data_IF_362145762384
#
_entry.id   IF_362145762384
#
_cell.length_a   1.000
_cell.length_b   1.000
_cell.length_c   1.000
_cell.angle_alpha   90.00
_cell.angle_beta   90.00
_cell.angle_gamma   90.00
#
_symmetry.space_group_name_H-M   'P 1'
#
loop_
_entity.id
_entity.type
_entity.pdbx_description
1 polymer ?
#
# COMPACT_ATOMS: atom_id res chain seq x y z
N UNK A 1 2.25 6.16 4.90
CA UNK A 1 2.86 7.02 3.61
C UNK A 1 3.69 6.97 3.18
N UNK A 2 4.69 6.84 1.99
CA UNK A 2 5.63 6.62 2.10
C UNK A 2 5.68 7.80 0.68
N UNK A 3 7.24 8.73 0.69
CA UNK A 3 7.46 9.10 -0.44
C UNK A 3 8.20 8.73 -1.53
N UNK A 4 7.56 8.37 -2.91
CA UNK A 4 8.10 7.77 -3.96
C UNK A 4 10.07 8.20 -4.26
N UNK A 5 10.09 10.08 -4.18
CA UNK A 5 11.40 10.04 -4.11
C UNK A 5 12.92 9.79 -3.22
N UNK A 6 12.16 9.03 -2.36
CA UNK A 6 13.21 8.20 -1.44
C UNK A 6 13.94 6.85 -2.60
N UNK A 7 15.49 6.59 -1.81
CA UNK A 7 16.22 5.55 -2.26
C UNK A 7 14.81 4.58 -2.08
N UNK A 8 15.45 3.01 -3.50
CA UNK A 8 14.80 2.24 -2.95
C UNK A 8 14.76 1.26 -1.71
N UNK A 9 16.34 1.38 -1.74
CA UNK A 9 16.57 0.79 0.06
C UNK A 9 15.89 0.86 1.14
N UNK A 10 15.58 2.25 1.04
CA UNK A 10 15.00 3.21 2.04
C UNK A 10 13.01 2.61 1.90
N UNK A 11 13.04 2.95 0.81
CA UNK A 11 11.64 2.14 0.54
C UNK A 11 11.27 0.60 0.59
N UNK A 12 12.28 -0.17 0.63
CA UNK A 12 12.39 -1.16 0.90
C UNK A 12 12.24 -1.43 2.55
N UNK A 13 12.85 -0.89 3.03
CA UNK A 13 13.50 -1.15 4.98
C UNK A 13 11.57 -0.66 5.42
N UNK A 14 10.96 0.76 5.17
CA UNK A 14 9.79 0.85 5.56
C UNK A 14 8.83 -0.29 5.00
N UNK A 15 8.86 -0.83 3.69
CA UNK A 15 8.20 -1.53 3.94
C UNK A 15 8.15 -3.15 4.25
N UNK A 16 9.32 -3.93 4.86
CA UNK A 16 9.71 -4.83 5.92
C UNK A 16 9.04 -4.31 6.92
N UNK A 17 9.75 -3.02 7.74
CA UNK A 17 9.27 -2.56 9.08
C UNK A 17 7.72 -2.58 9.16
N UNK A 18 6.67 -1.74 8.07
CA UNK A 18 5.47 -2.00 8.61
C UNK A 18 4.82 -3.51 8.28
N UNK A 19 5.11 -4.05 7.95
CA UNK A 19 5.00 -5.72 7.75
C UNK A 19 3.31 -5.19 6.87
N UNK A 20 3.19 -4.27 5.92
CA UNK A 20 2.13 -3.81 5.22
C UNK A 20 1.87 -5.10 4.36
N UNK A 21 0.38 -5.85 4.41
CA UNK A 21 -0.03 -6.88 3.47
C UNK A 21 -0.19 -6.50 2.15
N UNK A 22 -0.45 -4.84 1.92
CA UNK A 22 -0.98 -4.67 0.68
C UNK A 22 0.17 -3.07 0.44
N UNK A 23 0.50 -2.95 -0.60
CA UNK A 23 1.43 -1.65 -0.98
C UNK A 23 0.02 -1.40 -1.98
N UNK A 24 -0.51 0.06 -1.95
CA UNK A 24 -0.99 0.88 -2.99
C UNK A 24 -0.51 1.71 -3.74
N UNK A 25 -0.36 1.46 -5.12
CA UNK A 25 1.24 2.84 -5.95
C UNK A 25 -0.78 2.76 -7.35
N UNK A 26 0.81 3.53 -8.11
CA UNK A 26 0.37 3.83 -9.63
C UNK A 26 0.98 2.65 -10.44
N UNK A 27 0.94 2.83 -12.00
CA UNK A 27 1.57 1.92 -12.77
C UNK A 27 3.18 2.21 -13.37
N UNK A 28 3.45 3.71 -12.59
CA UNK A 28 4.56 4.37 -13.34
C UNK A 28 5.41 4.34 -11.69
N UNK A 29 5.59 4.01 -10.87
CA UNK A 29 6.00 4.07 -9.38
C UNK A 29 6.22 2.33 -9.11
N UNK A 30 5.07 1.73 -9.78
CA UNK A 30 5.61 0.15 -9.38
C UNK A 30 6.92 -0.20 -10.31
N UNK A 31 7.62 -0.07 -11.23
CA UNK A 31 8.68 -0.34 -11.66
C UNK A 31 10.44 0.26 -10.51
N UNK A 32 10.13 1.10 -9.80
CA UNK A 32 10.71 1.52 -8.85
C UNK A 32 10.64 0.93 -7.48
N UNK A 33 9.82 -0.06 -7.56
CA UNK A 33 9.28 -0.73 -6.07
C UNK A 33 10.74 -1.68 -6.06
N UNK A 34 11.48 -2.17 -4.82
CA UNK A 34 11.93 -2.94 -5.05
C UNK A 34 11.39 -4.68 -5.64
N UNK A 35 12.29 -5.31 -6.19
CA UNK A 35 11.89 -6.41 -6.94
C UNK A 35 11.27 -7.61 -5.76
N UNK A 36 12.22 -7.61 -4.74
CA UNK A 36 11.55 -8.57 -3.48
C UNK A 36 10.91 -7.44 -2.35
N UNK A 37 9.36 -8.05 -2.42
CA UNK A 37 8.53 -7.38 -1.34
C UNK A 37 7.41 -8.26 -0.94
N UNK A 38 7.33 -8.75 0.72
CA UNK A 38 6.57 -9.73 1.00
C UNK A 38 5.17 -9.02 0.99
N UNK A 39 5.07 -7.67 0.46
CA UNK A 39 3.39 -7.48 0.13
C UNK A 39 3.09 -7.58 -1.43
N UNK A 40 1.55 -7.61 -1.21
CA UNK A 40 0.77 -7.81 -2.77
C UNK A 40 0.94 -6.32 -3.36
N UNK A 41 1.54 -5.80 -4.78
CA UNK A 41 1.25 -4.41 -5.00
C UNK A 41 -0.12 -4.61 -6.14
N UNK A 42 -0.44 -3.59 -5.49
CA UNK A 42 -1.87 -2.85 -5.94
C UNK A 42 -1.60 -1.98 -6.88
N UNK A 43 -2.09 -1.37 -8.43
CA UNK A 43 -1.62 -0.46 -9.35
C UNK A 43 -3.45 0.27 -9.56
N UNK A 44 -3.78 1.28 -8.99
CA UNK A 44 -4.73 1.95 -8.51
C UNK A 44 -5.11 2.44 -9.75
N UNK A 45 -4.36 2.73 -10.98
CA UNK A 45 -4.70 2.88 -12.49
C UNK A 45 -5.06 1.58 -13.14
N UNK A 46 -4.68 0.52 -12.80
CA UNK A 46 -5.02 -0.80 -13.51
C UNK A 46 -6.25 -0.98 -12.80
N UNK A 47 -6.95 -0.63 -11.68
CA UNK A 47 -7.79 -1.34 -11.31
C UNK A 47 -9.17 -1.29 -12.11
N UNK A 48 -10.27 -2.49 -12.19
CA UNK A 48 -11.53 -2.53 -12.84
C UNK A 48 -11.97 -1.45 -11.95
N UNK A 49 -12.72 -0.93 -13.13
CA UNK A 49 -14.11 -0.18 -12.60
C UNK A 49 -15.01 -1.00 -11.41
N UNK A 50 -14.77 0.05 -10.02
CA UNK A 50 -15.91 -0.69 -8.64
C UNK A 50 -17.07 0.16 -9.09
N UNK A 51 -18.02 -0.95 -8.77
CA UNK A 51 -19.47 -0.64 -9.00
C UNK A 51 -19.76 0.52 -8.16
N UNK A 52 -20.33 1.38 -7.73
CA UNK A 52 -20.69 2.51 -6.41
C UNK A 52 -21.59 1.62 -5.99
N UNK A 53 -22.20 1.04 -6.00
CA UNK A 53 -23.08 0.10 -4.91
C UNK A 53 -22.56 -0.97 -4.59
N UNK A 54 -21.15 -1.21 -4.52
CA UNK A 54 -20.44 -2.26 -3.69
C UNK A 54 -20.07 -2.22 -2.43
N UNK A 55 -21.41 -2.47 -1.36
CA UNK A 55 -21.55 -2.63 -0.10
C UNK A 55 -20.56 -3.10 0.80
N UNK A 56 -19.79 -2.19 1.48
CA UNK A 56 -18.32 -2.07 2.41
C UNK A 56 -19.08 -3.56 3.73
N UNK A 57 -18.68 -4.85 3.29
CA UNK A 57 -18.62 -5.35 4.50
C UNK A 57 -17.94 -5.22 5.53
N UNK A 58 -17.25 -4.27 5.86
CA UNK A 58 -16.21 -4.74 6.80
C UNK A 58 -16.82 -3.95 7.77
N UNK A 59 -15.93 -4.69 8.63
CA UNK A 59 -16.22 -5.04 10.34
C UNK A 59 -15.42 -3.08 10.61
N UNK A 60 -16.31 -2.56 11.13
CA UNK A 60 -15.36 -0.94 11.31
C UNK A 60 -14.70 -1.29 12.73
N UNK A 61 -13.11 -0.55 12.67
CA UNK A 61 -12.00 -0.54 13.48
C UNK A 61 -12.73 -0.06 14.78
N UNK A 62 -11.91 -0.91 15.81
CA UNK A 62 -11.88 -0.32 17.35
C UNK A 62 -11.24 1.04 17.31
N UNK A 63 -11.09 1.33 18.50
CA UNK A 63 -10.38 2.40 19.41
C UNK A 63 -8.81 2.26 19.63
N UNK A 64 -8.35 0.78 19.38
CA UNK A 64 -6.90 0.74 19.88
C UNK A 64 -6.34 -0.02 18.12
N UNK A 65 -7.28 0.04 17.32
CA UNK A 65 -6.55 -0.19 16.09
C UNK A 65 -5.67 0.66 15.59
N UNK A 66 -4.88 0.61 15.00
CA UNK A 66 -3.58 1.50 14.22
C UNK A 66 -4.42 1.93 12.93
N UNK A 67 -4.74 3.22 13.32
CA UNK A 67 -5.15 4.09 12.20
C UNK A 67 -3.94 4.58 10.99
N UNK A 68 -2.63 5.34 11.75
CA UNK A 68 -1.88 5.37 10.56
C UNK A 68 -0.27 5.20 11.32
N UNK A 69 0.67 4.67 10.05
CA UNK A 69 2.10 4.85 10.67
C UNK A 69 2.80 5.74 9.44
N UNK A 70 3.46 6.97 10.11
CA UNK A 70 4.44 7.99 9.71
C UNK A 70 5.96 7.77 10.05
N UNK A 71 6.69 7.71 9.19
CA UNK A 71 8.12 7.78 9.19
C UNK A 71 8.66 9.42 8.60
#
# INVERSE_FOLDING_TARGET
PLDPAYPADRIAHFITDSAASVILTDSGHRDQLPGTLSADILCLDALPEVPAAAETAATAPGPQDLAYLIY
#
